data_IF_395291798549
#
_entry.id   IF_395291798549
#
_cell.length_a   1.000
_cell.length_b   1.000
_cell.length_c   1.000
_cell.angle_alpha   90.00
_cell.angle_beta   90.00
_cell.angle_gamma   90.00
#
_symmetry.space_group_name_H-M   'P 1'
#
loop_
_entity.id
_entity.type
_entity.pdbx_description
1 polymer ?
#
# COMPACT_ATOMS: atom_id res chain seq x y z
N UNK A 1 8.66 18.17 17.57
CA UNK A 1 7.38 18.68 16.81
C UNK A 1 6.48 18.97 17.38
N UNK A 2 5.82 20.08 17.61
CA UNK A 2 4.59 20.39 18.83
C UNK A 2 3.67 19.90 18.01
N UNK A 3 2.86 19.27 18.65
CA UNK A 3 1.52 18.36 18.31
C UNK A 3 0.58 19.26 19.31
N UNK A 4 -0.36 20.18 18.06
CA UNK A 4 -1.49 20.75 18.65
C UNK A 4 -2.84 20.23 18.33
N UNK A 5 -4.09 20.39 18.76
CA UNK A 5 -5.53 20.01 18.50
C UNK A 5 -5.85 20.90 16.77
N UNK A 6 -4.86 21.80 16.22
CA UNK A 6 -4.93 21.90 14.88
C UNK A 6 -4.77 21.13 14.35
N UNK A 7 -3.79 20.10 14.67
CA UNK A 7 -3.46 19.18 13.62
C UNK A 7 -4.10 17.92 13.28
N UNK A 8 -5.42 17.94 14.40
CA UNK A 8 -6.46 17.28 13.38
C UNK A 8 -7.27 17.47 12.66
N UNK A 9 -7.37 19.03 12.54
CA UNK A 9 -7.97 19.47 11.37
C UNK A 9 -7.30 19.69 10.37
N UNK A 10 -5.81 19.93 10.08
CA UNK A 10 -5.19 19.25 8.78
C UNK A 10 -4.99 17.94 8.45
N UNK A 11 -4.63 17.38 9.07
CA UNK A 11 -4.70 15.31 9.27
C UNK A 11 -5.38 14.95 9.87
N UNK A 12 -7.17 14.62 9.85
CA UNK A 12 -8.09 14.26 10.54
C UNK A 12 -7.39 12.38 10.26
N UNK A 13 -6.78 12.20 9.11
CA UNK A 13 -5.82 10.54 9.17
C UNK A 13 -5.43 10.38 10.15
N UNK A 14 -4.85 11.28 11.02
CA UNK A 14 -4.05 10.63 12.43
C UNK A 14 -4.78 9.68 13.16
N UNK A 15 -5.83 10.15 13.25
CA UNK A 15 -7.06 9.27 14.67
C UNK A 15 -7.30 7.65 14.03
N UNK A 16 -7.02 7.89 12.68
CA UNK A 16 -7.08 6.46 11.91
C UNK A 16 -6.15 5.33 11.91
N UNK A 17 -5.06 5.82 12.22
CA UNK A 17 -3.66 5.12 12.39
C UNK A 17 -3.03 5.09 14.01
N UNK A 18 -3.06 3.78 14.00
CA UNK A 18 -1.82 3.20 15.09
C UNK A 18 -0.64 3.72 15.60
N UNK A 19 -1.33 4.72 16.73
CA UNK A 19 0.17 5.59 17.31
C UNK A 19 1.21 4.75 17.52
N UNK A 20 1.57 3.31 18.13
CA UNK A 20 2.68 2.80 18.62
C UNK A 20 3.17 1.79 17.38
N UNK A 21 2.25 1.22 16.41
CA UNK A 21 3.01 0.68 15.11
C UNK A 21 3.09 1.37 14.14
N UNK A 22 2.58 2.58 13.87
CA UNK A 22 2.87 3.55 12.54
C UNK A 22 3.48 4.60 13.18
N UNK A 23 3.16 5.59 14.21
CA UNK A 23 3.25 6.69 14.16
C UNK A 23 4.55 7.11 14.78
N UNK A 24 5.03 6.12 15.91
CA UNK A 24 6.05 6.25 16.82
C UNK A 24 7.39 5.87 16.20
N UNK A 25 7.32 4.37 15.37
CA UNK A 25 8.57 4.09 14.71
C UNK A 25 9.07 5.34 13.70
N UNK A 26 7.77 5.98 12.96
CA UNK A 26 8.45 7.18 11.81
C UNK A 26 8.79 8.22 12.64
N UNK A 27 8.24 8.80 14.25
CA UNK A 27 8.72 9.94 14.96
C UNK A 27 10.35 9.52 15.14
N UNK A 28 10.80 8.54 15.62
CA UNK A 28 11.80 7.66 15.65
C UNK A 28 12.89 8.33 14.56
N UNK A 29 12.83 8.04 13.83
CA UNK A 29 13.21 7.99 12.53
C UNK A 29 13.03 9.26 12.24
N UNK A 30 12.63 10.26 11.65
CA UNK A 30 12.86 11.57 11.27
C UNK A 30 13.14 12.64 12.93
N UNK A 31 13.02 11.77 14.44
CA UNK A 31 13.91 12.75 15.02
C UNK A 31 15.16 12.24 15.04
N UNK A 32 15.63 11.27 15.26
CA UNK A 32 17.05 10.82 14.49
C UNK A 32 17.78 11.59 13.56
N UNK A 33 17.53 11.74 12.21
CA UNK A 33 17.37 12.45 11.27
C UNK A 33 17.46 14.02 11.14
N UNK A 34 16.97 14.44 12.27
CA UNK A 34 17.22 15.60 12.68
C UNK A 34 18.11 15.72 13.74
N UNK A 35 18.74 14.85 14.66
CA UNK A 35 19.59 15.17 15.52
C UNK A 35 21.07 14.97 14.74
N UNK A 36 20.91 14.30 13.59
CA UNK A 36 22.53 14.48 12.62
C UNK A 36 22.26 15.27 11.77
N UNK A 37 21.38 16.15 11.45
CA UNK A 37 21.07 16.75 10.39
C UNK A 37 20.82 16.70 9.01
N UNK A 38 20.58 15.47 8.74
CA UNK A 38 19.88 14.50 7.44
C UNK A 38 19.36 15.17 7.23
N UNK A 39 18.19 15.75 7.99
CA UNK A 39 16.79 16.58 6.89
C UNK A 39 16.85 18.03 5.94
N UNK A 40 16.85 17.89 4.91
CA UNK A 40 17.01 19.35 4.22
C UNK A 40 16.60 20.60 5.29
N UNK A 41 14.81 19.83 4.64
CA UNK A 41 13.45 20.66 5.37
C UNK A 41 12.80 20.11 6.73
N UNK A 42 12.34 20.77 7.08
CA UNK A 42 11.08 20.46 8.51
C UNK A 42 10.44 19.57 8.13
N UNK A 43 10.03 18.31 8.67
CA UNK A 43 8.88 17.46 8.28
C UNK A 43 7.94 17.84 9.17
N UNK A 44 7.08 18.16 8.92
CA UNK A 44 5.64 18.17 9.48
C UNK A 44 4.76 16.91 9.75
N UNK A 45 3.53 16.73 10.50
CA UNK A 45 2.97 15.94 10.46
C UNK A 45 2.21 15.04 9.42
N UNK A 46 2.31 15.62 8.82
CA UNK A 46 1.15 15.64 6.90
C UNK A 46 2.53 14.79 6.63
N UNK A 47 3.55 14.93 6.51
CA UNK A 47 5.00 14.30 6.14
C UNK A 47 5.25 13.01 6.72
N UNK A 48 5.15 13.06 7.80
CA UNK A 48 4.81 11.81 8.62
C UNK A 48 3.41 11.03 8.59
N UNK A 49 2.53 11.50 8.74
CA UNK A 49 1.61 10.43 8.22
C UNK A 49 0.89 10.00 7.04
N UNK A 50 0.81 10.89 5.89
CA UNK A 50 0.06 10.54 4.68
C UNK A 50 1.02 9.57 3.66
N UNK A 51 2.15 9.22 4.18
CA UNK A 51 2.70 8.54 3.36
C UNK A 51 2.70 7.01 3.42
N UNK A 52 2.95 6.14 2.67
CA UNK A 52 2.91 4.99 2.65
C UNK A 52 3.68 4.17 3.28
N UNK A 53 4.13 3.21 3.76
CA UNK A 53 4.90 2.46 4.71
C UNK A 53 5.97 2.53 3.83
N UNK A 54 5.83 1.81 2.85
CA UNK A 54 6.89 2.17 1.45
C UNK A 54 7.48 2.93 1.31
N UNK A 55 6.82 4.44 1.04
CA UNK A 55 7.29 5.84 0.23
C UNK A 55 7.73 6.07 1.39
N UNK A 56 7.75 5.86 2.55
CA UNK A 56 8.16 6.43 3.58
C UNK A 56 9.47 5.85 3.95
N UNK A 57 9.53 4.72 3.87
CA UNK A 57 11.02 3.73 3.81
C UNK A 57 11.91 4.33 3.22
N UNK A 58 11.76 4.43 1.70
CA UNK A 58 12.15 4.93 0.72
C UNK A 58 12.53 6.01 0.53
N UNK A 59 11.84 7.02 1.51
CA UNK A 59 12.67 8.68 1.55
C UNK A 59 13.31 8.40 2.71
N UNK A 60 13.11 7.55 4.01
CA UNK A 60 14.17 8.35 5.11
C UNK A 60 14.50 6.78 5.88
N UNK A 61 14.41 5.48 5.33
CA UNK A 61 14.69 4.63 6.31
C UNK A 61 16.10 4.27 4.91
N UNK A 62 15.51 3.80 3.33
CA UNK A 62 16.27 3.17 2.78
C UNK A 62 17.69 3.92 2.49
N UNK A 63 17.92 5.41 3.05
CA UNK A 63 19.17 6.30 2.59
C UNK A 63 19.79 6.06 3.81
N UNK A 64 19.25 5.67 4.96
CA UNK A 64 20.15 5.80 6.28
C UNK A 64 20.19 4.26 7.00
N UNK A 65 20.73 3.79 6.59
CA UNK A 65 20.95 1.72 6.87
C UNK A 65 20.46 1.92 8.57
N UNK A 66 21.22 2.60 8.98
CA UNK A 66 21.02 2.95 11.01
C UNK A 66 19.65 2.90 11.08
N UNK A 67 18.30 3.74 10.75
CA UNK A 67 16.93 3.91 10.99
C UNK A 67 16.25 2.74 10.56
N UNK A 68 16.94 1.46 9.94
CA UNK A 68 16.54 0.34 10.19
C UNK A 68 15.86 -0.67 10.96
N UNK A 69 17.02 -0.14 12.19
CA UNK A 69 16.42 -0.46 13.59
C UNK A 69 15.51 0.11 14.36
N UNK A 70 15.50 1.08 14.03
CA UNK A 70 13.91 2.02 14.56
C UNK A 70 12.65 1.87 13.73
N UNK A 71 12.89 1.72 12.75
CA UNK A 71 11.21 1.65 11.97
C UNK A 71 11.29 0.22 12.02
N UNK A 72 12.03 -0.55 12.48
CA UNK A 72 11.55 -2.15 12.45
C UNK A 72 11.47 -2.79 11.27
N UNK A 73 12.12 -3.61 10.85
CA UNK A 73 12.12 -4.65 9.52
C UNK A 73 10.77 -4.65 8.92
N UNK A 74 11.33 -3.46 7.76
CA UNK A 74 9.72 -3.80 6.47
C UNK A 74 10.23 -5.31 5.92
N UNK A 75 9.97 -6.69 6.32
CA UNK A 75 10.11 -7.70 6.05
C UNK A 75 10.20 -7.86 4.83
N UNK A 76 11.29 -8.14 4.83
CA UNK A 76 12.37 -8.52 3.43
C UNK A 76 11.56 -10.10 2.40
N UNK A 77 10.76 -10.69 3.58
CA UNK A 77 10.00 -11.54 2.99
C UNK A 77 7.95 -10.77 3.10
N UNK A 78 8.01 -10.24 2.38
CA UNK A 78 7.12 -10.80 1.67
C UNK A 78 6.88 -10.73 0.32
N UNK A 79 7.60 -11.85 0.36
CA UNK A 79 6.92 -12.92 -1.05
C UNK A 79 5.45 -12.28 -0.60
N UNK A 80 5.36 -11.87 -2.26
CA UNK A 80 3.62 -11.27 -1.97
C UNK A 80 2.55 -12.25 -1.63
N UNK A 81 2.34 -12.66 -0.45
CA UNK A 81 1.60 -13.53 -0.06
C UNK A 81 0.25 -12.88 -0.70
N UNK A 82 0.04 -14.02 -2.14
CA UNK A 82 -1.22 -13.68 -3.11
C UNK A 82 -2.37 -13.52 -1.90
N UNK A 83 -3.19 -12.73 -1.65
CA UNK A 83 -4.18 -12.84 -0.74
C UNK A 83 -5.14 -13.89 -1.46
N UNK A 84 -5.03 -13.83 -2.99
CA UNK A 84 -6.11 -14.88 -3.81
C UNK A 84 -5.07 -16.23 -3.44
N UNK A 85 -5.37 -16.93 -2.89
CA UNK A 85 -5.05 -18.77 -3.17
C UNK A 85 -4.94 -18.85 -4.82
N UNK A 86 -3.71 -18.96 -5.03
CA UNK A 86 -3.39 -19.77 -6.38
C UNK A 86 -4.35 -20.44 -6.70
N UNK A 87 -5.30 -20.24 -7.67
CA UNK A 87 -6.24 -21.52 -8.05
C UNK A 87 -7.22 -21.41 -7.71
N UNK A 88 -8.03 -20.65 -7.07
CA UNK A 88 -9.47 -19.69 -6.48
C UNK A 88 -10.28 -19.50 -8.15
N UNK A 89 -9.61 -19.00 -8.81
CA UNK A 89 -9.78 -18.56 -10.29
C UNK A 89 -10.10 -19.94 -11.26
N UNK A 90 -9.72 -20.74 -10.87
CA UNK A 90 -9.90 -22.17 -11.27
C UNK A 90 -11.25 -22.83 -10.90
N UNK A 91 -11.67 -22.72 -9.77
CA UNK A 91 -13.20 -22.75 -8.80
C UNK A 91 -14.75 -22.08 -9.64
N UNK A 92 -14.09 -20.90 -10.11
CA UNK A 92 -14.95 -19.94 -11.09
C UNK A 92 -14.68 -20.12 -12.14
N UNK A 93 -14.71 -21.74 -12.95
CA UNK A 93 -15.10 -22.07 -14.03
C UNK A 93 -16.19 -22.04 -14.37
N UNK A 94 -16.99 -21.50 -15.39
CA UNK A 94 -18.20 -20.88 -15.36
C UNK A 94 -18.60 -22.48 -15.97
N UNK A 95 -19.82 -22.73 -15.52
CA UNK A 95 -19.96 -24.36 -16.23
C UNK A 95 -20.40 -24.10 -17.27
N UNK A 96 -19.46 -25.20 -18.62
CA UNK A 96 -19.81 -25.25 -19.77
C UNK A 96 -20.93 -25.86 -20.30
N UNK A 97 -22.04 -24.58 -20.27
CA UNK A 97 -23.31 -24.67 -20.82
C UNK A 97 -23.10 -25.27 -22.18
N UNK A 98 -24.16 -26.75 -22.69
CA UNK A 98 -23.82 -27.37 -23.93
C UNK A 98 -24.54 -26.31 -24.94
N UNK A 99 -23.67 -25.73 -25.88
CA UNK A 99 -23.84 -24.44 -27.14
C UNK A 99 -25.24 -25.57 -27.34
N UNK A 100 -26.20 -25.05 -27.53
CA UNK A 100 -27.38 -26.02 -28.23
C UNK A 100 -27.08 -25.47 -29.74
N UNK A 101 -27.79 -26.07 -30.53
CA UNK A 101 -27.20 -25.86 -32.21
C UNK A 101 -27.94 -24.38 -32.59
N UNK A 102 -28.98 -24.06 -31.77
CA UNK A 102 -29.38 -22.61 -31.81
C UNK A 102 -28.17 -21.60 -31.48
N UNK A 103 -27.41 -21.73 -30.34
CA UNK A 103 -26.32 -20.91 -30.21
C UNK A 103 -25.47 -20.81 -30.79
N UNK A 104 -25.21 -21.98 -31.77
CA UNK A 104 -24.12 -21.97 -32.85
C UNK A 104 -24.06 -21.74 -33.52
N UNK A 105 -25.57 -21.57 -34.27
CA UNK A 105 -26.28 -20.60 -35.45
C UNK A 105 -26.75 -19.22 -35.00
N UNK A 106 -26.92 -18.68 -34.05
CA UNK A 106 -26.63 -17.36 -33.67
C UNK A 106 -24.88 -16.71 -33.53
N UNK A 107 -24.39 -17.41 -32.76
CA UNK A 107 -22.99 -17.40 -33.24
C UNK A 107 -22.25 -17.12 -34.48
N UNK A 108 -22.36 -17.87 -34.96
CA UNK A 108 -21.95 -17.88 -36.79
C UNK A 108 -22.60 -16.44 -37.35
N UNK A 109 -24.41 -16.49 -37.60
CA UNK A 109 -24.80 -15.25 -37.95
C UNK A 109 -24.14 -14.07 -37.74
N UNK A 110 -23.55 -14.20 -36.60
CA UNK A 110 -23.58 -12.73 -35.49
C UNK A 110 -22.27 -12.42 -36.49
N UNK A 111 -21.38 -13.77 -36.67
CA UNK A 111 -19.76 -13.16 -37.07
C UNK A 111 -19.91 -12.47 -38.38
N UNK A 112 -20.52 -13.62 -39.10
CA UNK A 112 -20.86 -13.40 -40.54
C UNK A 112 -21.47 -11.72 -40.88
N UNK A 113 -21.80 -11.07 -40.04
CA UNK A 113 -22.51 -9.69 -40.21
C UNK A 113 -21.41 -9.29 -39.69
N UNK A 114 -20.32 -9.25 -39.43
CA UNK A 114 -19.22 -8.40 -38.71
C UNK A 114 -18.07 -8.25 -39.96
N UNK A 115 -18.13 -9.07 -40.98
CA UNK A 115 -17.18 -9.13 -41.89
C UNK A 115 -17.68 -8.31 -42.94
#
# INVERSE_FOLDING_TARGET
MKVDIQCLVEVPEYLGVNFEKHILPRFKVIDHLRSIGGLGDEVGLRELIKPSRMKFYNLYVKPYLECESMYGRLSRDTEARSQHPVGMWKLFKPQNNPKSRVDIMNIKSYMDSLA
#
